data_IF_410040299670
#
_entry.id   IF_410040299670
#
_cell.length_a   1.000
_cell.length_b   1.000
_cell.length_c   1.000
_cell.angle_alpha   90.00
_cell.angle_beta   90.00
_cell.angle_gamma   90.00
#
_symmetry.space_group_name_H-M   'P 1'
#
loop_
_entity.id
_entity.type
_entity.pdbx_description
1 polymer ?
#
# COMPACT_ATOMS: atom_id res chain seq x y z
N UNK A 1 7.76 -19.45 -4.47
CA UNK A 1 7.09 -18.28 -3.94
C UNK A 1 8.03 -17.42 -3.27
N UNK A 2 8.27 -16.15 -3.48
CA UNK A 2 8.31 -14.91 -2.66
C UNK A 2 7.11 -15.14 -1.58
N UNK A 3 7.78 -14.68 -0.25
CA UNK A 3 7.11 -14.74 1.06
C UNK A 3 6.31 -13.39 1.21
N UNK A 4 4.98 -13.06 1.97
CA UNK A 4 4.95 -12.02 1.92
C UNK A 4 5.84 -10.77 2.57
N UNK A 5 6.89 -11.30 3.40
CA UNK A 5 7.51 -10.03 4.04
C UNK A 5 8.59 -9.35 2.48
N UNK A 6 8.87 -10.20 1.65
CA UNK A 6 9.75 -10.27 0.34
C UNK A 6 8.60 -8.75 -0.54
N UNK A 7 7.67 -9.26 -0.33
CA UNK A 7 6.38 -8.65 -1.20
C UNK A 7 6.34 -7.36 -0.30
N UNK A 8 6.46 -7.24 1.27
CA UNK A 8 6.10 -5.97 1.81
C UNK A 8 7.36 -5.14 1.72
N UNK A 9 8.61 -6.09 1.74
CA UNK A 9 9.85 -4.84 1.77
C UNK A 9 9.58 -4.23 0.45
N UNK A 10 9.49 -4.73 -0.67
CA UNK A 10 9.85 -4.20 -1.96
C UNK A 10 8.42 -3.33 -2.29
N UNK A 11 7.13 -2.88 -1.57
CA UNK A 11 6.37 -2.50 -1.85
C UNK A 11 6.56 -1.06 -0.98
N UNK A 12 7.63 -1.45 0.30
CA UNK A 12 7.91 0.02 1.52
C UNK A 12 9.17 0.26 0.50
N UNK A 13 9.77 -0.21 -0.27
CA UNK A 13 11.00 0.41 -1.24
C UNK A 13 10.26 1.57 -1.99
N UNK A 14 9.61 0.93 -2.85
CA UNK A 14 8.29 1.68 -4.07
C UNK A 14 7.73 3.02 -3.44
N UNK A 15 7.05 2.91 -2.26
CA UNK A 15 7.07 3.98 -1.41
C UNK A 15 7.70 4.06 -0.47
N UNK A 16 8.69 4.85 -0.42
CA UNK A 16 9.79 5.72 0.25
C UNK A 16 9.54 6.95 0.85
N UNK A 17 9.31 7.66 -0.31
CA UNK A 17 8.58 9.09 -0.15
C UNK A 17 7.27 9.16 0.86
N UNK A 18 7.69 10.39 1.99
CA UNK A 18 6.10 10.44 2.88
C UNK A 18 4.90 11.01 2.03
N UNK A 19 5.25 11.68 0.79
CA UNK A 19 4.06 11.94 -0.37
C UNK A 19 3.30 10.86 -0.69
N UNK A 20 4.35 9.91 -1.09
CA UNK A 20 3.67 8.91 -1.76
C UNK A 20 3.11 8.30 -0.82
N UNK A 21 3.44 7.91 0.31
CA UNK A 21 2.73 6.69 1.50
C UNK A 21 1.68 8.05 2.36
N UNK A 22 1.56 9.26 2.11
CA UNK A 22 0.18 9.99 2.58
C UNK A 22 -0.70 9.46 1.50
N UNK A 23 -0.25 9.92 -0.02
CA UNK A 23 -1.33 9.53 -1.04
C UNK A 23 -2.06 8.50 -1.29
N UNK A 24 -0.99 7.24 -1.13
CA UNK A 24 -1.29 6.01 -0.69
C UNK A 24 -2.19 5.51 0.33
N UNK A 25 -1.94 6.13 1.15
CA UNK A 25 -2.89 6.09 2.55
C UNK A 25 -4.28 6.37 2.88
N UNK A 26 -4.23 7.52 2.26
CA UNK A 26 -5.50 8.63 1.62
C UNK A 26 -6.33 7.47 0.50
N UNK A 27 -5.97 7.45 -0.71
CA UNK A 27 -5.99 6.79 -1.57
C UNK A 27 -7.05 5.29 -1.69
N UNK A 28 -6.29 4.57 -0.89
CA UNK A 28 -6.62 3.41 -0.85
C UNK A 28 -8.06 3.15 -0.44
N UNK A 29 -7.81 3.39 1.20
CA UNK A 29 -9.46 3.29 1.60
C UNK A 29 -10.48 4.22 0.92
N UNK A 30 -10.24 5.40 0.14
CA UNK A 30 -11.14 6.00 -0.67
C UNK A 30 -11.56 5.31 -1.54
N UNK A 31 -10.34 3.98 -2.65
CA UNK A 31 -10.73 3.16 -3.61
C UNK A 31 -12.43 1.98 -3.29
N UNK A 32 -11.55 1.47 -1.95
CA UNK A 32 -12.78 0.47 -1.26
C UNK A 32 -13.76 1.29 -0.93
N UNK A 33 -13.94 2.60 -0.11
CA UNK A 33 -15.01 3.38 -0.16
C UNK A 33 -15.96 3.88 -1.61
N UNK A 34 -15.16 4.08 -2.13
CA UNK A 34 -15.74 4.12 -3.70
C UNK A 34 -16.26 2.95 -4.59
N UNK A 35 -15.87 1.66 -3.66
CA UNK A 35 -16.61 0.34 -4.83
C UNK A 35 -17.87 -0.01 -3.81
N UNK A 36 -17.69 0.41 -2.27
CA UNK A 36 -18.99 -0.04 -1.87
C UNK A 36 -20.07 1.04 -2.35
N UNK A 37 -19.63 2.32 -2.47
CA UNK A 37 -21.28 3.16 -2.89
C UNK A 37 -21.09 2.77 -4.23
N UNK A 38 -20.36 2.63 -5.37
CA UNK A 38 -21.21 1.98 -6.64
C UNK A 38 -21.89 0.66 -6.51
N UNK A 39 -21.62 -0.19 -5.27
CA UNK A 39 -22.59 -1.07 -5.52
C UNK A 39 -23.79 -1.16 -4.95
N UNK A 40 -23.69 -0.51 -3.95
CA UNK A 40 -25.09 -0.04 -2.68
C UNK A 40 -25.50 0.80 -3.05
N UNK A 41 -25.18 2.30 -3.00
CA UNK A 41 -25.55 3.34 -2.81
C UNK A 41 -25.91 3.74 -3.86
N UNK A 42 -24.69 5.49 -4.31
CA UNK A 42 -25.20 6.07 -5.20
C UNK A 42 -23.74 6.29 -6.10
N UNK A 43 -24.18 5.53 -7.32
CA UNK A 43 -23.09 5.11 -8.28
C UNK A 43 -22.24 6.34 -8.57
N UNK A 44 -22.75 7.59 -9.10
CA UNK A 44 -22.02 8.44 -9.36
C UNK A 44 -20.97 9.26 -8.18
N UNK A 45 -21.16 9.50 -7.05
CA UNK A 45 -20.30 9.56 -5.89
C UNK A 45 -19.40 8.26 -5.57
N UNK A 46 -19.92 6.58 -6.05
CA UNK A 46 -19.08 6.19 -5.67
C UNK A 46 -18.02 5.73 -7.08
N UNK A 47 -18.42 6.58 -8.12
CA UNK A 47 -17.23 6.81 -9.70
C UNK A 47 -16.34 7.71 -9.30
N UNK A 48 -16.66 8.86 -8.48
CA UNK A 48 -15.91 9.84 -7.89
C UNK A 48 -15.29 9.17 -6.76
N UNK A 49 -15.37 8.63 -5.96
CA UNK A 49 -14.26 8.21 -5.02
C UNK A 49 -13.24 7.39 -5.84
N UNK A 50 -13.86 6.37 -6.28
CA UNK A 50 -13.03 5.15 -7.15
C UNK A 50 -11.79 6.37 -8.10
N UNK A 51 -12.36 6.63 -8.99
CA UNK A 51 -11.83 7.49 -9.66
C UNK A 51 -10.88 8.63 -9.39
N UNK A 52 -11.09 9.33 -8.36
CA UNK A 52 -10.51 9.57 -7.28
C UNK A 52 -9.44 9.37 -6.49
N UNK A 53 -9.15 8.15 -6.02
CA UNK A 53 -8.71 7.42 -5.16
C UNK A 53 -7.66 6.55 -5.78
N UNK A 54 -7.77 6.48 -7.24
CA UNK A 54 -6.58 5.87 -8.45
C UNK A 54 -5.99 7.17 -8.61
N UNK A 55 -6.56 8.51 -9.00
CA UNK A 55 -5.78 9.93 -9.38
C UNK A 55 -5.05 9.56 -8.21
N UNK A 56 -5.26 9.66 -6.93
CA UNK A 56 -3.77 9.81 -5.50
C UNK A 56 -2.53 8.86 -5.63
N UNK A 57 -3.42 7.79 -5.70
CA UNK A 57 -2.24 6.63 -6.13
C UNK A 57 -1.18 6.84 -7.21
N UNK A 58 -2.02 7.43 -8.43
CA UNK A 58 -0.76 7.52 -9.48
C UNK A 58 -0.23 9.02 -9.34
N UNK A 59 -0.54 9.52 -8.50
CA UNK A 59 -0.10 10.88 -8.43
C UNK A 59 1.33 10.91 -7.76
N UNK A 60 1.01 9.78 -6.81
CA UNK A 60 2.22 9.66 -5.36
C UNK A 60 3.32 8.71 -6.01
N UNK A 61 3.19 7.80 -7.11
CA UNK A 61 3.85 7.17 -7.77
C UNK A 61 4.94 8.47 -8.95
N UNK A 62 3.73 9.33 -9.58
CA UNK A 62 4.51 10.34 -10.41
C UNK A 62 5.13 10.91 -9.93
N UNK A 63 5.20 11.66 -8.43
CA UNK A 63 6.01 12.52 -7.68
C UNK A 63 7.30 11.77 -7.06
N UNK A 64 6.80 10.77 -7.17
CA UNK A 64 8.48 9.86 -6.20
C UNK A 64 8.79 9.29 -7.69
N UNK A 65 8.39 9.29 -8.98
CA UNK A 65 9.00 9.00 -9.83
C UNK A 65 9.47 7.78 -10.22
N UNK A 66 9.05 7.11 -9.91
CA UNK A 66 8.95 5.49 -9.72
C UNK A 66 7.29 4.48 -10.20
N UNK A 67 7.18 3.43 -10.73
CA UNK A 67 6.19 2.58 -10.91
C UNK A 67 5.53 1.97 -10.17
N UNK A 68 4.03 2.28 -10.51
CA UNK A 68 2.68 1.56 -9.61
C UNK A 68 3.43 0.00 -9.43
N UNK A 69 3.49 -0.37 -8.35
CA UNK A 69 3.38 -1.74 -7.72
C UNK A 69 2.78 -2.74 -8.61
N UNK A 70 1.46 -2.33 -8.72
CA UNK A 70 0.74 -3.32 -9.75
C UNK A 70 0.98 -3.78 -10.83
N UNK A 71 2.10 -3.06 -11.67
CA UNK A 71 2.14 -3.84 -12.79
C UNK A 71 2.86 -4.91 -12.78
N UNK A 72 3.55 -4.84 -11.45
CA UNK A 72 4.70 -6.27 -10.87
C UNK A 72 3.87 -7.43 -10.87
N UNK A 73 2.65 -7.32 -10.16
CA UNK A 73 1.98 -8.28 -10.28
C UNK A 73 0.49 -8.06 -9.09
N UNK A 74 -0.51 -8.86 -9.90
CA UNK A 74 -1.90 -8.74 -9.26
C UNK A 74 -1.79 -8.92 -7.49
N UNK A 75 -0.77 -9.55 -6.80
CA UNK A 75 -0.12 -10.05 -5.26
C UNK A 75 -0.48 -8.64 -4.85
N UNK A 76 0.51 -7.51 -5.52
CA UNK A 76 0.57 -6.11 -5.04
C UNK A 76 -0.71 -5.67 -4.79
N UNK A 77 -1.70 -5.36 -5.10
CA UNK A 77 -3.26 -5.37 -4.79
C UNK A 77 -3.18 -5.64 -3.51
N UNK A 78 -2.96 -6.66 -2.82
CA UNK A 78 -3.48 -7.80 -1.58
C UNK A 78 -2.52 -6.72 -0.50
N UNK A 79 -1.24 -6.37 -0.81
CA UNK A 79 -0.35 -6.21 -0.11
C UNK A 79 -0.38 -4.55 0.32
N UNK A 80 -0.39 -3.99 -0.82
CA UNK A 80 -1.37 -2.65 -0.50
C UNK A 80 -1.97 -2.22 0.41
N UNK A 81 -3.54 -2.91 0.75
CA UNK A 81 -4.56 -2.69 1.39
C UNK A 81 -3.79 -3.31 3.38
N UNK A 82 -3.10 -4.67 3.27
CA UNK A 82 -1.70 -4.72 4.73
C UNK A 82 -1.23 -3.64 5.14
N UNK A 83 -0.44 -3.17 3.76
CA UNK A 83 0.66 -1.71 4.31
C UNK A 83 0.19 -0.54 4.62
N UNK A 84 -1.13 -0.35 4.30
CA UNK A 84 -2.14 0.55 5.04
C UNK A 84 -2.94 0.82 6.16
N UNK A 85 -3.28 -1.05 6.51
CA UNK A 85 -3.46 -1.19 8.03
C UNK A 85 -2.22 -0.97 9.20
N UNK A 86 -1.19 -1.71 8.68
CA UNK A 86 -0.29 -1.64 9.59
C UNK A 86 0.21 -0.27 9.50
N UNK A 87 0.36 0.99 8.75
CA UNK A 87 0.82 2.23 8.95
C UNK A 87 -0.06 2.98 10.18
N UNK A 88 -1.64 2.92 9.23
CA UNK A 88 -2.65 2.97 10.68
C UNK A 88 -2.44 2.36 12.02
N UNK A 89 -2.11 1.11 12.27
CA UNK A 89 -2.00 0.75 13.34
C UNK A 89 -0.43 1.21 14.05
N UNK A 90 0.62 1.46 13.39
CA UNK A 90 1.60 2.26 14.16
C UNK A 90 1.03 3.46 14.14
N UNK A 91 0.04 4.40 13.60
CA UNK A 91 -0.02 5.68 13.78
C UNK A 91 -0.64 5.74 15.06
N UNK A 92 -1.84 4.79 15.26
CA UNK A 92 -2.55 4.90 16.46
C UNK A 92 -2.05 4.25 17.74
N UNK A 93 -1.32 3.37 17.53
CA UNK A 93 -0.50 2.80 19.12
C UNK A 93 0.83 3.50 19.18
N UNK A 94 1.23 4.25 18.48
CA UNK A 94 2.35 4.96 18.77
C UNK A 94 3.74 4.19 18.90
N UNK A 95 3.67 2.83 18.51
CA UNK A 95 4.66 2.39 18.45
C UNK A 95 6.02 2.34 18.09
N UNK A 96 7.30 2.83 18.19
CA UNK A 96 7.96 2.99 17.60
C UNK A 96 8.71 1.81 17.07
N UNK A 97 8.61 1.77 15.63
CA UNK A 97 9.15 0.52 15.35
C UNK A 97 10.26 -0.52 16.36
N UNK A 98 9.83 -1.14 16.65
CA UNK A 98 11.00 -2.39 17.29
C UNK A 98 11.08 -3.31 15.81
N UNK A 99 12.68 -3.62 15.52
CA UNK A 99 13.42 -3.68 14.43
C UNK A 99 13.18 -5.48 14.83
N UNK A 100 11.72 -5.99 14.24
CA UNK A 100 11.60 -7.20 14.43
C UNK A 100 12.90 -8.54 14.14
N UNK A 101 13.77 -8.84 14.45
CA UNK A 101 14.53 -9.85 14.29
C UNK A 101 14.07 -10.96 12.90
N UNK A 102 12.75 -10.84 12.31
CA UNK A 102 12.36 -11.17 10.84
C UNK A 102 12.70 -10.74 9.51
N UNK A 103 13.65 -9.40 10.12
CA UNK A 103 14.34 -8.88 8.97
C UNK A 103 15.89 -9.26 8.85
N UNK A 104 15.90 -10.84 9.32
CA UNK A 104 16.99 -11.36 8.88
C UNK A 104 16.69 -12.34 7.69
N UNK A 105 17.01 -12.56 6.60
CA UNK A 105 17.02 -13.56 5.42
C UNK A 105 17.79 -14.72 6.14
N UNK A 106 17.50 -15.70 6.38
CA UNK A 106 18.25 -16.71 7.05
C UNK A 106 18.74 -17.31 5.42
N UNK A 107 19.57 -16.65 4.86
CA UNK A 107 20.73 -17.67 4.17
C UNK A 107 22.12 -17.76 4.54
N UNK A 108 21.66 -19.20 4.59
CA UNK A 108 22.77 -20.21 4.41
C UNK A 108 23.84 -20.35 5.64
N UNK A 109 23.63 -20.69 6.57
CA UNK A 109 24.66 -21.87 7.31
C UNK A 109 25.25 -22.72 6.43
N UNK A 110 26.08 -23.18 5.67
CA UNK A 110 26.21 -23.88 5.19
C UNK A 110 27.95 -23.15 4.18
N UNK A 111 28.94 -23.62 4.32
CA UNK A 111 30.57 -23.24 3.63
C UNK A 111 31.36 -22.54 3.78
#
# INVERSE_FOLDING_TARGET
MPSLAHYMAQYDHEHGSAWNKLLHGVGIPLIFAGVILLIFMKWILGAGFFLGGWALLFLGHRIEGNHPAFFQGPIYLLVGPIWVAKEVWTFLTGTLRRPTSEDTPQGNATK
#
